data_IF_442402886303
#
_entry.id   IF_442402886303
#
_cell.length_a   1.000
_cell.length_b   1.000
_cell.length_c   1.000
_cell.angle_alpha   90.00
_cell.angle_beta   90.00
_cell.angle_gamma   90.00
#
_symmetry.space_group_name_H-M   'P 1'
#
loop_
_entity.id
_entity.type
_entity.pdbx_description
1 polymer ?
#
# COMPACT_ATOMS: atom_id res chain seq x y z
N UNK A 1 -11.43 -31.64 8.93
CA UNK A 1 -11.65 -31.24 7.62
C UNK A 1 -13.21 -31.43 7.47
N UNK A 2 -13.31 -29.85 7.32
CA UNK A 2 -15.24 -29.79 6.84
C UNK A 2 -15.03 -29.03 5.27
N UNK A 3 -15.33 -30.09 4.73
CA UNK A 3 -15.92 -29.84 3.40
C UNK A 3 -17.12 -28.57 3.26
N UNK A 4 -16.54 -27.67 2.75
CA UNK A 4 -17.71 -26.74 2.65
C UNK A 4 -18.27 -26.81 1.73
N UNK A 5 -19.39 -27.41 1.33
CA UNK A 5 -20.26 -27.70 0.50
C UNK A 5 -21.23 -26.33 -0.02
N UNK A 6 -20.83 -25.25 -0.95
CA UNK A 6 -21.59 -24.05 -1.18
C UNK A 6 -22.47 -24.62 -2.18
N UNK A 7 -22.71 -25.84 -2.84
CA UNK A 7 -23.89 -25.93 -3.50
C UNK A 7 -25.47 -26.15 -2.67
N UNK A 8 -25.69 -26.88 -1.33
CA UNK A 8 -26.99 -26.11 -0.94
C UNK A 8 -26.97 -24.79 -1.02
N UNK A 9 -25.84 -23.94 -0.92
CA UNK A 9 -26.68 -22.52 -0.24
C UNK A 9 -26.81 -22.10 -2.04
N UNK A 10 -26.00 -22.52 -2.88
CA UNK A 10 -26.37 -21.66 -4.11
C UNK A 10 -27.95 -22.20 -4.20
N UNK A 11 -28.36 -23.18 -4.07
CA UNK A 11 -29.63 -23.92 -4.76
C UNK A 11 -30.74 -23.18 -3.70
N UNK A 12 -30.39 -23.18 -2.39
CA UNK A 12 -31.52 -22.29 -1.67
C UNK A 12 -31.44 -21.00 -1.72
N UNK A 13 -30.74 -20.30 -2.44
CA UNK A 13 -30.75 -18.76 -2.90
C UNK A 13 -29.59 -19.06 -4.16
N UNK A 14 -30.87 -19.08 -5.01
CA UNK A 14 -30.55 -18.45 -6.79
C UNK A 14 -30.38 -17.29 -6.54
N UNK A 15 -29.27 -16.77 -7.75
CA UNK A 15 -29.41 -15.51 -8.04
C UNK A 15 -30.86 -15.25 -8.50
N UNK A 16 -31.71 -15.79 -9.55
CA UNK A 16 -32.46 -15.25 -10.47
C UNK A 16 -32.53 -13.81 -10.95
N UNK A 17 -33.54 -12.72 -11.29
CA UNK A 17 -33.37 -11.74 -12.04
C UNK A 17 -32.24 -11.06 -10.97
N UNK A 18 -31.71 -10.88 -10.27
CA UNK A 18 -30.36 -10.03 -9.16
C UNK A 18 -29.76 -9.56 -10.03
N UNK A 19 -29.13 -10.25 -11.04
CA UNK A 19 -28.20 -9.53 -12.02
C UNK A 19 -28.78 -8.75 -13.04
N UNK A 20 -30.36 -8.40 -13.26
CA UNK A 20 -30.95 -8.29 -14.47
C UNK A 20 -30.98 -6.55 -14.38
N UNK A 21 -31.63 -5.82 -13.72
CA UNK A 21 -30.69 -4.53 -13.56
C UNK A 21 -29.48 -4.26 -14.02
N UNK A 22 -28.41 -5.02 -13.41
CA UNK A 22 -26.69 -4.48 -14.00
C UNK A 22 -26.76 -4.78 -15.23
N UNK A 23 -27.29 -5.98 -15.74
CA UNK A 23 -27.03 -6.51 -17.50
C UNK A 23 -27.73 -5.23 -18.32
N UNK A 24 -29.29 -4.72 -17.61
CA UNK A 24 -29.84 -3.37 -18.60
C UNK A 24 -28.92 -2.33 -18.62
N UNK A 25 -28.02 -2.39 -17.24
CA UNK A 25 -26.88 -0.89 -17.43
C UNK A 25 -25.65 -1.11 -18.27
N UNK A 26 -25.12 -2.15 -17.92
CA UNK A 26 -24.18 -2.97 -19.07
C UNK A 26 -24.63 -2.13 -20.67
N UNK A 27 -25.89 -2.80 -20.97
CA UNK A 27 -26.24 -2.66 -22.23
C UNK A 27 -26.49 -1.11 -22.86
N UNK A 28 -26.64 -0.62 -21.68
CA UNK A 28 -27.18 1.20 -21.77
C UNK A 28 -26.36 2.14 -22.00
N UNK A 29 -24.76 1.41 -21.38
CA UNK A 29 -23.84 2.71 -21.03
C UNK A 29 -22.21 2.36 -21.59
N UNK A 30 -21.77 3.44 -22.25
CA UNK A 30 -20.34 3.41 -22.67
C UNK A 30 -19.65 3.92 -22.16
N UNK A 31 -19.70 4.23 -20.52
CA UNK A 31 -18.58 4.99 -20.18
C UNK A 31 -18.15 4.45 -18.88
N UNK A 32 -16.85 4.99 -18.37
CA UNK A 32 -15.96 4.23 -17.33
C UNK A 32 -16.20 2.54 -16.47
N UNK A 33 -15.56 2.12 -16.86
CA UNK A 33 -15.23 0.73 -16.88
C UNK A 33 -15.25 0.76 -15.17
N UNK A 34 -14.69 1.58 -14.17
CA UNK A 34 -14.80 1.75 -12.59
C UNK A 34 -16.24 1.57 -12.10
N UNK A 35 -17.13 2.72 -12.61
CA UNK A 35 -18.35 2.55 -12.57
C UNK A 35 -19.02 1.71 -12.91
N UNK A 36 -19.08 0.43 -13.98
CA UNK A 36 -19.54 -0.66 -14.14
C UNK A 36 -19.39 -1.64 -13.38
N UNK A 37 -17.82 -1.33 -12.55
CA UNK A 37 -17.80 -2.51 -11.90
C UNK A 37 -18.19 -2.34 -10.40
N UNK A 38 -18.14 -0.88 -10.01
CA UNK A 38 -18.68 -0.58 -8.08
C UNK A 38 -20.41 -1.23 -9.08
N UNK A 39 -21.34 -0.97 -9.13
CA UNK A 39 -22.52 -1.53 -10.10
C UNK A 39 -22.41 -3.37 -9.81
N UNK A 40 -21.59 -3.74 -10.30
CA UNK A 40 -21.29 -5.11 -10.83
C UNK A 40 -20.93 -5.54 -9.06
N UNK A 41 -20.33 -5.25 -8.49
CA UNK A 41 -20.12 -5.62 -6.86
C UNK A 41 -21.40 -5.56 -6.18
N UNK A 42 -22.01 -4.31 -6.30
CA UNK A 42 -22.97 -3.44 -5.57
C UNK A 42 -24.05 -4.87 -5.68
N UNK A 43 -24.53 -4.99 -6.87
CA UNK A 43 -25.65 -5.92 -7.41
C UNK A 43 -25.14 -7.84 -6.45
N UNK A 44 -23.87 -7.94 -6.78
CA UNK A 44 -23.61 -9.07 -5.92
C UNK A 44 -23.59 -9.00 -4.85
N UNK A 45 -23.40 -7.92 -3.69
CA UNK A 45 -23.53 -7.95 -2.41
C UNK A 45 -24.42 -7.94 -2.04
N UNK A 46 -26.12 -7.55 -2.79
CA UNK A 46 -27.46 -7.59 -2.09
C UNK A 46 -28.06 -8.87 -2.17
N UNK A 47 -27.35 -9.85 -3.31
CA UNK A 47 -27.66 -11.15 -3.38
C UNK A 47 -27.59 -11.53 -1.87
N UNK A 48 -28.38 -12.75 -1.33
CA UNK A 48 -28.60 -13.25 -0.43
C UNK A 48 -27.58 -14.23 -0.05
N UNK A 49 -27.38 -14.77 -0.92
CA UNK A 49 -26.28 -15.92 -1.34
C UNK A 49 -25.00 -15.25 -0.59
N UNK A 50 -24.87 -14.61 -1.00
CA UNK A 50 -23.42 -13.66 -0.37
C UNK A 50 -23.22 -13.77 0.81
N UNK A 51 -24.12 -13.22 1.78
CA UNK A 51 -24.02 -13.48 3.36
C UNK A 51 -23.59 -15.17 3.44
N UNK A 52 -23.95 -15.92 3.13
CA UNK A 52 -24.17 -17.25 3.21
C UNK A 52 -23.10 -18.21 2.78
N UNK A 53 -22.30 -17.93 1.64
CA UNK A 53 -21.59 -18.72 0.74
C UNK A 53 -19.73 -18.50 1.79
N UNK A 54 -19.46 -19.13 1.96
CA UNK A 54 -18.14 -18.97 2.70
C UNK A 54 -16.90 -18.36 2.18
N UNK A 55 -16.25 -17.49 3.09
CA UNK A 55 -15.22 -17.06 2.52
C UNK A 55 -14.03 -17.56 2.15
N UNK A 56 -13.56 -17.28 0.82
CA UNK A 56 -12.00 -17.93 0.66
C UNK A 56 -11.03 -17.30 0.99
N UNK A 57 -10.88 -16.30 1.81
CA UNK A 57 -9.46 -15.85 2.31
C UNK A 57 -9.44 -15.71 3.91
N UNK A 58 -10.44 -16.82 4.29
CA UNK A 58 -10.34 -17.07 5.64
C UNK A 58 -11.18 -15.93 6.75
N UNK A 59 -12.29 -15.28 5.69
CA UNK A 59 -12.97 -14.24 6.20
C UNK A 59 -14.77 -14.68 6.83
N UNK A 60 -15.40 -13.74 7.81
CA UNK A 60 -16.74 -14.53 8.17
C UNK A 60 -17.32 -15.02 6.86
N UNK A 61 -17.60 -14.45 5.50
CA UNK A 61 -18.35 -14.72 4.38
C UNK A 61 -17.76 -14.17 3.11
N UNK A 62 -18.31 -14.23 1.79
CA UNK A 62 -18.24 -14.15 0.79
C UNK A 62 -18.77 -12.42 0.14
N UNK A 63 -19.21 -12.05 1.22
CA UNK A 63 -19.77 -10.41 1.09
C UNK A 63 -18.74 -9.81 1.91
N UNK A 64 -17.34 -10.10 2.78
CA UNK A 64 -16.84 -9.40 3.12
C UNK A 64 -15.46 -9.48 2.10
N UNK A 65 -15.39 -10.39 1.52
CA UNK A 65 -14.76 -10.83 0.04
C UNK A 65 -14.70 -9.82 -1.02
N UNK A 66 -16.15 -9.64 -0.77
CA UNK A 66 -16.92 -8.38 -2.08
C UNK A 66 -16.48 -7.10 -2.04
N UNK A 67 -16.81 -6.62 -0.37
CA UNK A 67 -16.49 -5.89 0.34
C UNK A 67 -15.21 -5.16 0.30
N UNK A 68 -13.94 -6.28 0.23
CA UNK A 68 -12.90 -5.79 0.00
C UNK A 68 -12.27 -5.77 -1.63
N UNK A 69 -12.55 -6.45 -2.43
CA UNK A 69 -12.99 -5.96 -3.93
C UNK A 69 -13.40 -4.79 -4.48
N UNK A 70 -15.24 -4.17 -3.62
CA UNK A 70 -15.03 -2.75 -3.99
C UNK A 70 -14.27 -1.85 -3.16
N UNK A 71 -13.10 -1.91 -2.39
CA UNK A 71 -12.44 -1.03 -1.92
C UNK A 71 -11.25 -1.19 -3.10
N UNK A 72 -10.79 -2.16 -3.43
CA UNK A 72 -9.71 -2.06 -4.79
C UNK A 72 -9.93 -1.65 -5.67
N UNK A 73 -12.00 -1.66 -6.18
CA UNK A 73 -12.05 -0.74 -7.41
C UNK A 73 -11.95 0.30 -7.05
N UNK A 74 -12.65 0.81 -6.38
CA UNK A 74 -12.42 2.40 -5.70
C UNK A 74 -10.90 3.13 -5.89
N UNK A 75 -10.15 2.08 -5.24
CA UNK A 75 -8.49 2.58 -5.24
C UNK A 75 -8.06 2.21 -7.09
N UNK A 76 -8.76 2.09 -7.78
CA UNK A 76 -8.19 1.72 -9.13
C UNK A 76 -6.86 0.77 -8.60
N UNK A 77 -7.15 -0.02 -7.70
CA UNK A 77 -5.58 -0.54 -7.40
C UNK A 77 -6.76 -2.54 -7.70
N UNK A 78 -6.77 -2.92 -8.90
CA UNK A 78 -7.56 -4.09 -9.80
C UNK A 78 -6.96 -4.44 -10.93
N UNK A 79 -7.36 -6.17 -11.15
CA UNK A 79 -6.58 -6.34 -12.58
C UNK A 79 -8.31 -6.67 -13.14
N UNK A 80 -8.52 -5.90 -14.07
CA UNK A 80 -9.73 -6.06 -14.90
C UNK A 80 -9.81 -7.79 -15.20
N UNK A 81 -8.80 -8.00 -15.96
CA UNK A 81 -8.22 -8.93 -16.80
C UNK A 81 -9.19 -10.28 -15.94
N UNK A 82 -9.28 -9.81 -14.35
CA UNK A 82 -9.85 -10.83 -13.58
C UNK A 82 -11.06 -11.06 -13.55
N UNK A 83 -12.06 -9.77 -14.09
CA UNK A 83 -13.18 -9.83 -13.93
C UNK A 83 -14.02 -10.07 -15.05
N UNK A 84 -13.48 -9.92 -16.24
CA UNK A 84 -13.40 -10.01 -17.83
C UNK A 84 -14.20 -11.64 -17.73
N UNK A 85 -14.39 -13.13 -17.07
CA UNK A 85 -14.56 -14.16 -17.23
C UNK A 85 -15.92 -14.04 -16.37
N UNK A 86 -15.74 -13.33 -14.97
CA UNK A 86 -17.30 -13.48 -14.55
C UNK A 86 -18.56 -12.35 -15.40
N UNK A 87 -18.17 -11.59 -16.20
CA UNK A 87 -18.62 -10.96 -16.55
C UNK A 87 -18.71 -11.73 -18.26
N UNK A 88 -18.28 -12.43 -19.13
CA UNK A 88 -18.38 -13.34 -20.21
C UNK A 88 -19.78 -14.51 -19.35
N UNK A 89 -19.46 -14.75 -18.42
CA UNK A 89 -20.58 -16.06 -17.26
C UNK A 89 -22.00 -15.19 -17.25
N UNK A 90 -21.98 -14.04 -16.53
CA UNK A 90 -22.97 -13.02 -16.83
C UNK A 90 -23.76 -13.28 -17.72
N UNK A 91 -23.32 -12.68 -18.86
CA UNK A 91 -23.17 -12.00 -20.20
C UNK A 91 -24.78 -13.51 -20.94
N UNK A 92 -23.74 -14.46 -20.34
CA UNK A 92 -23.82 -15.78 -21.56
C UNK A 92 -24.93 -16.50 -20.75
N UNK A 93 -25.44 -15.77 -19.40
CA UNK A 93 -26.08 -16.87 -18.96
C UNK A 93 -26.11 -18.08 -17.97
N UNK A 94 -25.11 -18.07 -17.97
CA UNK A 94 -23.96 -19.23 -17.00
C UNK A 94 -24.99 -19.62 -15.86
N UNK A 95 -24.87 -21.14 -15.71
CA UNK A 95 -25.56 -21.52 -14.16
C UNK A 95 -24.91 -20.73 -13.50
N UNK A 96 -25.74 -20.76 -11.73
CA UNK A 96 -25.54 -19.57 -10.79
C UNK A 96 -24.18 -20.57 -10.02
N UNK A 97 -23.91 -21.53 -10.03
CA UNK A 97 -22.76 -22.21 -9.96
C UNK A 97 -21.76 -21.76 -10.32
N UNK A 98 -21.38 -21.82 -11.66
CA UNK A 98 -20.19 -21.32 -12.29
C UNK A 98 -20.88 -19.10 -12.35
N UNK A 99 -21.31 -18.85 -12.06
CA UNK A 99 -21.21 -17.84 -11.78
C UNK A 99 -20.60 -17.07 -10.47
N UNK A 100 -20.74 -18.31 -9.50
CA UNK A 100 -20.12 -17.79 -8.23
C UNK A 100 -18.57 -18.53 -7.97
N UNK A 101 -18.45 -19.76 -8.80
CA UNK A 101 -17.11 -20.48 -8.83
C UNK A 101 -16.15 -18.69 -9.56
N UNK A 102 -16.74 -18.37 -10.73
CA UNK A 102 -16.06 -16.83 -11.27
C UNK A 102 -16.08 -15.77 -10.24
N UNK A 103 -17.05 -15.51 -9.31
CA UNK A 103 -16.41 -14.90 -8.14
C UNK A 103 -15.94 -14.72 -7.17
N UNK A 104 -15.81 -15.80 -7.54
CA UNK A 104 -14.98 -16.75 -6.33
C UNK A 104 -12.97 -16.17 -6.89
N UNK A 105 -13.37 -16.99 -8.13
CA UNK A 105 -11.72 -16.36 -8.76
C UNK A 105 -11.61 -14.84 -8.73
N UNK A 106 -12.24 -14.38 -8.55
CA UNK A 106 -12.07 -12.72 -8.92
C UNK A 106 -11.79 -12.28 -7.79
N UNK A 107 -12.22 -12.96 -6.39
CA UNK A 107 -11.77 -12.38 -5.20
C UNK A 107 -10.46 -13.37 -4.68
N UNK A 108 -10.47 -13.98 -4.72
CA UNK A 108 -9.59 -14.70 -4.36
C UNK A 108 -8.26 -14.08 -4.61
N UNK A 109 -7.74 -13.42 -5.64
CA UNK A 109 -6.18 -12.84 -5.73
C UNK A 109 -6.64 -11.59 -5.74
N UNK A 110 -7.20 -10.83 -5.00
CA UNK A 110 -6.74 -9.01 -4.49
C UNK A 110 -5.71 -9.03 -3.28
N UNK A 111 -4.72 -10.19 -3.99
CA UNK A 111 -3.45 -10.32 -2.91
C UNK A 111 -2.53 -9.79 -4.10
N UNK A 112 -2.23 -8.16 -4.34
CA UNK A 112 -0.61 -7.89 -4.05
C UNK A 112 0.45 -8.60 -5.16
N UNK A 113 0.74 -8.29 -6.04
CA UNK A 113 1.97 -8.93 -6.91
C UNK A 113 2.90 -9.22 -5.62
N UNK A 114 3.18 -10.60 -5.11
CA UNK A 114 4.21 -11.04 -4.15
C UNK A 114 5.25 -9.44 -4.03
N UNK A 115 5.16 -8.92 -3.55
CA UNK A 115 6.09 -8.01 -3.08
C UNK A 115 7.17 -8.56 -2.64
N UNK A 116 8.43 -8.73 -3.36
CA UNK A 116 9.78 -9.16 -3.07
C UNK A 116 9.98 -8.84 -1.26
N UNK A 117 10.21 -10.38 -0.95
CA UNK A 117 9.72 -10.51 0.48
C UNK A 117 9.84 -9.13 0.79
N UNK A 118 9.61 -8.25 1.96
CA UNK A 118 9.94 -7.16 2.63
C UNK A 118 10.67 -7.93 3.89
N UNK A 119 12.02 -7.94 3.52
CA UNK A 119 12.83 -8.94 4.21
C UNK A 119 12.68 -7.85 5.50
N UNK A 120 11.57 -7.48 6.67
CA UNK A 120 11.65 -6.88 7.53
C UNK A 120 11.20 -8.26 8.72
N UNK A 121 12.05 -8.93 9.36
CA UNK A 121 11.43 -9.75 10.30
C UNK A 121 11.04 -9.37 11.20
N UNK A 122 9.98 -9.64 11.42
CA UNK A 122 8.66 -9.59 12.64
C UNK A 122 9.52 -9.54 14.12
N UNK A 123 10.81 -9.51 14.26
CA UNK A 123 11.53 -8.84 15.22
C UNK A 123 12.18 -7.82 15.18
N UNK A 124 12.00 -6.88 15.93
CA UNK A 124 12.84 -5.98 15.66
C UNK A 124 14.49 -6.14 16.06
N UNK A 125 15.22 -6.45 15.45
CA UNK A 125 16.90 -7.10 15.15
C UNK A 125 17.58 -5.24 14.66
N UNK A 126 16.58 -4.38 14.46
CA UNK A 126 16.91 -3.21 14.50
C UNK A 126 17.46 -2.66 15.62
N UNK A 127 18.83 -3.08 15.75
CA UNK A 127 19.65 -1.69 16.77
C UNK A 127 19.47 -0.54 16.49
N UNK A 128 18.78 0.43 16.90
CA UNK A 128 18.27 1.69 16.25
C UNK A 128 19.35 2.49 16.64
N UNK A 129 20.21 3.66 16.10
CA UNK A 129 21.28 4.48 16.91
C UNK A 129 21.05 4.96 18.62
N UNK A 130 19.60 5.11 18.75
CA UNK A 130 19.07 5.35 20.20
C UNK A 130 19.57 4.04 20.89
N UNK A 131 19.81 2.55 20.67
CA UNK A 131 20.53 1.29 21.38
C UNK A 131 21.39 1.49 21.74
N UNK A 132 22.56 2.27 21.22
CA UNK A 132 23.82 2.65 21.23
C UNK A 132 24.25 3.35 22.45
N UNK A 133 24.77 2.39 23.33
CA UNK A 133 25.01 3.46 24.91
C UNK A 133 26.38 3.93 24.13
N UNK A 134 26.79 4.96 24.68
CA UNK A 134 27.78 5.47 24.28
C UNK A 134 29.04 5.27 25.01
N UNK A 135 29.91 4.43 24.18
CA UNK A 135 30.56 3.45 24.77
C UNK A 135 31.68 3.94 23.02
N UNK A 136 32.78 4.11 23.50
CA UNK A 136 33.74 4.17 22.19
C UNK A 136 34.08 2.96 21.80
N UNK A 137 33.61 1.67 21.70
CA UNK A 137 33.63 0.83 21.14
C UNK A 137 32.41 0.13 20.27
N UNK A 138 31.58 1.27 20.31
CA UNK A 138 30.73 0.52 19.15
C UNK A 138 30.56 1.62 17.85
N UNK A 139 32.05 2.34 18.25
CA UNK A 139 31.36 3.55 17.07
C UNK A 139 31.80 2.88 15.88
N UNK A 140 32.32 2.02 15.58
CA UNK A 140 32.58 1.43 14.12
C UNK A 140 31.87 0.82 13.27
N UNK A 141 30.57 0.79 14.15
CA UNK A 141 29.16 -0.35 13.92
C UNK A 141 28.07 1.12 13.64
N UNK A 142 28.03 2.67 14.15
CA UNK A 142 27.11 3.34 13.70
C UNK A 142 27.10 4.13 12.26
N UNK A 143 27.94 3.78 11.42
CA UNK A 143 27.99 3.96 10.23
C UNK A 143 27.07 3.01 9.66
N UNK A 144 27.38 1.69 9.74
CA UNK A 144 27.01 0.69 9.11
C UNK A 144 25.09 0.60 9.66
N UNK A 145 25.06 0.83 10.67
CA UNK A 145 23.38 0.62 11.36
C UNK A 145 22.78 2.08 10.73
N UNK A 146 23.62 3.32 10.47
CA UNK A 146 23.37 4.11 10.06
C UNK A 146 22.70 4.49 8.42
N UNK A 147 23.60 3.48 7.80
CA UNK A 147 23.16 3.28 6.19
C UNK A 147 21.22 2.20 5.73
N UNK A 148 21.74 1.39 7.21
CA UNK A 148 20.36 0.32 6.69
C UNK A 148 19.36 0.99 7.59
N UNK A 149 19.38 1.81 8.56
CA UNK A 149 18.23 2.32 8.94
C UNK A 149 17.31 3.69 7.82
N UNK A 150 18.66 4.70 7.24
CA UNK A 150 18.17 5.34 6.44
C UNK A 150 18.00 5.26 4.85
N UNK A 151 18.54 3.47 4.56
CA UNK A 151 18.05 3.16 3.24
C UNK A 151 19.00 4.05 2.33
N UNK A 152 18.72 3.71 0.73
CA UNK A 152 19.66 4.64 -0.26
C UNK A 152 19.44 5.56 -0.02
N UNK A 153 20.82 6.28 0.35
CA UNK A 153 21.41 7.63 0.66
C UNK A 153 22.20 8.19 -0.47
N UNK A 154 21.20 9.17 -1.14
CA UNK A 154 21.51 10.26 -2.67
C UNK A 154 22.65 11.16 -2.28
N UNK A 155 24.12 11.22 -2.68
CA UNK A 155 24.90 12.14 -2.25
C UNK A 155 25.32 13.06 -3.71
N UNK A 156 25.04 14.29 -3.14
CA UNK A 156 25.37 15.35 -4.68
C UNK A 156 23.85 15.56 -5.54
N UNK A 157 23.28 15.56 -4.98
CA UNK A 157 21.48 15.82 -5.48
C UNK A 157 21.55 17.08 -6.26
N UNK A 158 21.67 16.89 -7.18
CA UNK A 158 21.66 18.55 -8.25
C UNK A 158 20.76 19.49 -7.65
N UNK A 159 21.02 20.56 -7.03
CA UNK A 159 19.91 21.21 -6.55
C UNK A 159 19.18 21.60 -5.17
N UNK A 160 19.80 20.15 -4.76
CA UNK A 160 19.32 20.01 -3.15
C UNK A 160 19.71 21.26 -2.01
N UNK A 161 21.07 21.74 -2.19
CA UNK A 161 21.21 22.67 -1.03
C UNK A 161 20.36 24.10 -1.58
N UNK A 162 19.99 24.21 -2.90
CA UNK A 162 19.35 25.62 -3.23
C UNK A 162 17.53 25.38 -2.75
N UNK A 163 17.22 24.08 -2.78
CA UNK A 163 15.91 23.86 -2.23
C UNK A 163 15.44 23.74 -1.37
N UNK A 164 16.48 23.49 -0.53
CA UNK A 164 16.12 23.26 0.90
C UNK A 164 16.66 24.30 1.74
N UNK A 165 18.12 24.81 1.37
CA UNK A 165 18.63 25.82 2.15
C UNK A 165 18.77 26.88 1.55
N UNK A 166 18.53 26.98 0.53
CA UNK A 166 18.18 28.30 -0.31
C UNK A 166 17.87 29.57 0.56
N UNK A 167 17.39 29.81 1.52
CA UNK A 167 16.95 30.67 2.41
C UNK A 167 17.35 30.81 3.63
N UNK A 168 17.90 29.49 4.02
CA UNK A 168 18.82 29.93 5.08
C UNK A 168 19.82 30.45 5.04
N UNK A 169 20.39 31.67 5.26
CA UNK A 169 21.10 32.45 5.04
C UNK A 169 22.30 32.25 6.67
N UNK A 170 22.62 31.24 7.20
CA UNK A 170 23.33 30.73 7.86
C UNK A 170 24.55 30.65 7.20
N UNK A 171 24.73 29.85 6.73
CA UNK A 171 26.07 29.00 5.81
C UNK A 171 26.47 30.41 5.33
N UNK A 172 25.98 30.79 4.70
CA UNK A 172 26.79 32.35 4.26
C UNK A 172 27.26 33.51 5.02
N UNK A 173 26.58 33.66 6.35
CA UNK A 173 27.33 34.14 7.49
C UNK A 173 28.30 33.97 7.86
N UNK A 174 28.31 32.33 7.84
CA UNK A 174 29.89 31.72 8.30
C UNK A 174 30.62 31.68 7.61
N UNK A 175 30.96 32.28 5.88
CA UNK A 175 31.72 32.37 4.97
C UNK A 175 32.06 33.49 4.57
N UNK A 176 31.46 34.90 5.70
CA UNK A 176 31.29 36.05 5.50
C UNK A 176 31.98 37.22 6.46
N UNK A 177 33.06 37.74 6.38
CA UNK A 177 33.58 38.47 7.50
C UNK A 177 34.69 38.29 7.08
N UNK A 178 35.85 39.12 7.83
CA UNK A 178 37.24 38.82 7.38
C UNK A 178 38.01 37.58 8.16
N UNK A 179 37.28 37.00 9.01
CA UNK A 179 37.32 35.83 10.08
C UNK A 179 36.72 34.77 9.38
N UNK A 180 36.30 34.30 8.41
CA UNK A 180 35.32 33.05 8.09
C UNK A 180 35.28 31.89 9.19
N UNK A 181 34.29 31.02 9.58
CA UNK A 181 34.27 30.08 10.25
C UNK A 181 34.21 28.89 9.73
N UNK A 182 33.98 28.88 8.24
CA UNK A 182 34.31 28.04 7.00
C UNK A 182 34.68 28.68 6.04
N UNK A 183 35.44 27.69 5.47
CA UNK A 183 36.57 28.04 4.24
C UNK A 183 36.59 26.81 3.22
N UNK A 184 35.73 27.01 1.84
CA UNK A 184 36.24 25.95 1.58
C UNK A 184 37.31 25.28 1.02
N UNK A 185 38.78 25.93 1.30
CA UNK A 185 39.60 25.17 1.03
C UNK A 185 39.77 24.26 2.66
N UNK A 186 40.01 25.09 3.79
CA UNK A 186 40.37 24.56 4.93
C UNK A 186 39.80 24.15 6.16
N UNK A 187 37.77 23.82 5.63
CA UNK A 187 36.68 23.58 6.26
C UNK A 187 36.76 24.38 7.37
N UNK A 188 35.99 23.87 8.42
CA UNK A 188 35.55 24.50 9.45
C UNK A 188 36.92 24.93 10.75
N UNK A 189 36.76 26.31 10.79
CA UNK A 189 37.63 26.92 11.45
C UNK A 189 36.88 27.71 13.06
N UNK A 190 36.16 26.91 13.39
CA UNK A 190 35.46 27.61 14.39
C UNK A 190 33.86 27.57 14.57
N UNK A 191 33.49 27.51 15.67
CA UNK A 191 31.99 27.53 15.83
C UNK A 191 31.59 28.97 16.19
N UNK A 192 29.95 29.46 16.12
CA UNK A 192 29.57 30.78 16.07
C UNK A 192 29.37 30.77 17.61
N UNK A 193 29.83 32.30 17.77
CA UNK A 193 29.87 32.57 19.79
C UNK A 193 28.30 32.43 20.02
N UNK A 194 28.37 31.80 21.17
CA UNK A 194 27.22 31.18 21.96
C UNK A 194 27.17 29.85 21.67
N UNK A 195 27.49 29.06 20.43
CA UNK A 195 27.17 27.56 20.75
C UNK A 195 27.88 26.69 21.92
N UNK A 196 27.53 27.35 22.93
CA UNK A 196 27.90 26.74 24.39
C UNK A 196 27.69 24.91 24.19
N UNK A 197 28.07 23.89 24.48
CA UNK A 197 27.72 22.85 24.94
C UNK A 197 26.26 22.87 25.70
N UNK A 198 26.52 23.11 26.99
CA UNK A 198 26.21 22.84 27.85
C UNK A 198 24.48 23.54 27.48
N UNK A 199 24.12 24.31 26.62
CA UNK A 199 22.82 25.68 26.34
C UNK A 199 22.00 24.48 25.45
N UNK A 200 23.02 23.17 25.01
CA UNK A 200 21.91 22.58 24.36
C UNK A 200 21.28 21.34 24.83
N UNK A 201 22.14 20.78 26.13
CA UNK A 201 22.29 19.24 26.42
C UNK A 201 20.97 19.02 27.70
N UNK A 202 19.90 19.86 27.99
CA UNK A 202 18.80 20.08 28.69
C UNK A 202 17.88 19.24 28.46
#
# INVERSE_FOLDING_TARGET
MAVNNKQPTIESKPIGGGLDGFCAFFNSTYEDTQDFLVALVSALQTLPASRHLPSSRGGKNLLKDLSRLMTAVNANDFDIKRILPLLQAILDKEPDRVIWDRVYDAVTESTPPPRPASSFPQTPWLCNTSSFVNSTKHRKYVDDVLKEELGPMYVGVPGFYKAFFGKVAVFERCKAGDSPLYRDESSWQGWPEGAKERDVLS
#
